data_IF_376186715102
#
_entry.id   IF_376186715102
#
_cell.length_a   1.000
_cell.length_b   1.000
_cell.length_c   1.000
_cell.angle_alpha   90.00
_cell.angle_beta   90.00
_cell.angle_gamma   90.00
#
_symmetry.space_group_name_H-M   'P 1'
#
loop_
_entity.id
_entity.type
_entity.pdbx_description
1 polymer ?
#
# COMPACT_ATOMS: atom_id res chain seq x y z
N UNK A 1 43.23 52.33 0.52
CA UNK A 1 43.43 51.04 1.01
C UNK A 1 42.48 50.19 1.53
N UNK A 2 41.74 51.02 2.53
CA UNK A 2 40.73 50.17 3.73
C UNK A 2 39.56 49.54 3.16
N UNK A 3 39.23 50.20 1.38
CA UNK A 3 37.64 49.67 0.98
C UNK A 3 38.20 48.21 0.50
N UNK A 4 39.56 48.32 -0.17
CA UNK A 4 39.55 46.81 -1.10
C UNK A 4 39.86 45.74 0.19
N UNK A 5 40.27 45.75 1.49
CA UNK A 5 40.42 44.88 2.00
C UNK A 5 38.70 44.03 2.51
N UNK A 6 38.13 44.83 2.79
CA UNK A 6 36.84 44.65 3.27
C UNK A 6 35.98 44.06 2.27
N UNK A 7 36.32 44.24 0.59
CA UNK A 7 35.67 43.00 -0.60
C UNK A 7 36.21 41.92 -0.39
N UNK A 8 37.47 41.77 0.08
CA UNK A 8 38.32 40.76 -0.35
C UNK A 8 37.81 39.71 0.81
N UNK A 9 37.66 40.01 2.43
CA UNK A 9 37.03 39.80 3.25
C UNK A 9 35.60 39.13 3.12
N UNK A 10 34.95 39.95 2.66
CA UNK A 10 33.47 39.76 2.32
C UNK A 10 33.59 38.35 1.22
N UNK A 11 34.05 38.66 0.57
CA UNK A 11 34.23 37.22 -0.90
C UNK A 11 34.20 36.27 -0.36
N UNK A 12 35.78 36.14 0.83
CA UNK A 12 36.07 34.70 1.30
C UNK A 12 35.06 34.53 2.17
N UNK A 13 33.83 35.23 3.07
CA UNK A 13 33.22 34.84 3.66
C UNK A 13 31.81 34.19 3.28
N UNK A 14 31.80 34.68 1.77
CA UNK A 14 30.45 34.55 0.97
C UNK A 14 30.78 33.17 0.76
N UNK A 15 32.21 32.81 -0.09
CA UNK A 15 32.75 32.03 -0.74
C UNK A 15 32.31 30.61 0.35
N UNK A 16 33.06 30.73 1.48
CA UNK A 16 32.67 30.06 2.35
C UNK A 16 31.15 29.66 2.71
N UNK A 17 30.39 30.30 3.01
CA UNK A 17 28.48 30.27 3.09
C UNK A 17 28.59 29.02 1.70
N UNK A 18 28.61 29.24 0.57
CA UNK A 18 28.28 28.52 -0.49
C UNK A 18 29.14 27.24 -0.33
N UNK A 19 30.19 27.23 -0.07
CA UNK A 19 31.01 26.07 0.12
C UNK A 19 30.02 24.94 0.89
N UNK A 20 29.67 25.69 2.69
CA UNK A 20 29.18 24.95 3.66
C UNK A 20 27.48 23.99 2.65
N UNK A 21 26.78 25.43 2.62
CA UNK A 21 25.83 25.00 1.97
C UNK A 21 25.52 23.49 0.67
N UNK A 22 26.68 24.12 -0.58
CA UNK A 22 27.03 23.01 -1.46
C UNK A 22 27.22 21.81 -0.28
N UNK A 23 28.16 21.63 0.19
CA UNK A 23 28.51 20.00 0.66
C UNK A 23 27.31 19.61 1.72
N UNK A 24 26.40 20.51 2.19
CA UNK A 24 25.08 20.11 3.60
C UNK A 24 24.16 19.45 2.31
N UNK A 25 23.61 20.67 1.05
CA UNK A 25 22.92 20.05 0.27
C UNK A 25 23.29 18.36 -0.54
N UNK A 26 24.66 18.50 -0.61
CA UNK A 26 25.02 17.09 -1.40
C UNK A 26 25.07 15.47 0.27
N UNK A 27 25.14 15.83 1.38
CA UNK A 27 25.22 15.34 2.17
C UNK A 27 23.28 14.83 2.35
N UNK A 28 22.62 15.79 2.15
CA UNK A 28 21.17 15.79 2.45
C UNK A 28 20.53 15.13 0.97
N UNK A 29 21.27 14.95 0.02
CA UNK A 29 20.58 13.94 -1.40
C UNK A 29 21.02 12.57 -0.89
N UNK A 30 22.77 12.79 -0.28
CA UNK A 30 23.47 11.25 0.00
C UNK A 30 22.61 10.48 0.71
N UNK A 31 21.95 11.13 2.09
CA UNK A 31 21.24 10.90 3.13
C UNK A 31 19.81 10.32 2.84
N UNK A 32 19.25 10.95 1.82
CA UNK A 32 17.95 10.67 1.46
C UNK A 32 17.86 9.58 0.33
N UNK A 33 18.70 9.30 -0.51
CA UNK A 33 18.57 8.22 -1.56
C UNK A 33 19.74 6.82 -0.52
N UNK A 34 20.18 7.04 0.23
CA UNK A 34 21.48 6.03 0.12
C UNK A 34 21.53 5.56 1.88
N UNK A 35 22.00 6.71 2.49
CA UNK A 35 22.09 6.70 3.88
C UNK A 35 20.80 6.71 4.68
N UNK A 36 19.77 6.62 4.73
CA UNK A 36 18.34 6.63 5.29
C UNK A 36 18.56 5.16 5.07
N UNK A 37 18.44 4.28 4.41
CA UNK A 37 18.34 2.81 4.21
C UNK A 37 19.82 2.22 5.05
N UNK A 38 20.96 2.71 4.55
CA UNK A 38 22.12 1.88 5.43
C UNK A 38 21.62 1.97 7.19
N UNK A 39 21.07 3.22 7.39
CA UNK A 39 20.78 3.60 9.03
C UNK A 39 19.98 2.68 9.76
N UNK A 40 18.62 2.45 8.95
CA UNK A 40 18.04 2.13 9.19
C UNK A 40 18.04 0.76 8.95
N UNK A 41 18.61 0.36 8.48
CA UNK A 41 19.10 -1.39 8.19
C UNK A 41 20.41 -2.33 9.76
N UNK A 42 20.98 -1.01 9.97
CA UNK A 42 21.93 -0.92 11.08
C UNK A 42 20.92 -0.81 12.04
N UNK A 43 20.23 0.00 12.38
CA UNK A 43 18.96 -0.11 13.79
C UNK A 43 18.32 -1.10 13.24
N UNK A 44 17.74 -2.01 12.89
CA UNK A 44 16.98 -3.16 12.64
C UNK A 44 17.83 -4.26 12.85
N UNK A 45 18.78 -4.28 12.85
CA UNK A 45 20.09 -5.17 13.29
C UNK A 45 20.17 -5.12 14.52
N UNK A 46 20.75 -4.13 14.97
CA UNK A 46 20.63 -3.87 16.31
C UNK A 46 19.80 -4.11 17.27
N UNK A 47 18.06 -3.62 17.08
CA UNK A 47 17.01 -3.90 17.22
C UNK A 47 16.73 -5.86 17.33
N UNK A 48 17.16 -6.47 16.55
CA UNK A 48 17.20 -8.37 16.36
C UNK A 48 18.50 -8.75 17.11
N UNK A 49 19.26 -8.12 17.78
CA UNK A 49 20.26 -8.40 19.31
C UNK A 49 19.80 -8.45 20.16
N UNK A 50 18.61 -7.63 20.08
CA UNK A 50 18.08 -7.13 21.88
C UNK A 50 16.54 -7.53 21.79
N UNK A 51 15.91 -8.03 20.98
CA UNK A 51 14.69 -8.41 21.04
C UNK A 51 14.15 -9.43 19.79
N UNK A 52 13.78 -10.83 20.46
CA UNK A 52 13.59 -12.06 19.69
C UNK A 52 12.54 -11.53 19.35
N UNK A 53 12.58 -11.93 17.69
CA UNK A 53 10.72 -11.98 17.16
C UNK A 53 10.10 -12.71 17.75
N UNK A 54 8.87 -12.18 18.16
CA UNK A 54 7.51 -13.10 18.50
C UNK A 54 7.34 -13.55 17.23
N UNK A 55 7.13 -15.06 17.11
CA UNK A 55 6.24 -15.81 15.93
C UNK A 55 5.11 -16.58 16.09
N UNK A 56 4.04 -15.85 15.40
CA UNK A 56 2.70 -15.87 15.51
C UNK A 56 2.48 -17.61 14.36
N UNK A 57 1.40 -17.86 14.39
CA UNK A 57 0.87 -18.93 13.86
C UNK A 57 -0.67 -18.27 13.43
N UNK A 58 -0.87 -19.13 12.13
CA UNK A 58 -2.35 -19.04 11.83
C UNK A 58 -3.08 -20.21 12.86
N UNK A 59 -4.33 -19.95 13.17
CA UNK A 59 -5.12 -21.26 13.55
C UNK A 59 -5.13 -22.22 13.30
N UNK A 60 -4.95 -23.09 14.01
CA UNK A 60 -5.40 -24.51 13.15
C UNK A 60 -6.47 -24.90 12.57
N UNK A 61 -7.59 -24.37 12.78
CA UNK A 61 -8.60 -24.73 12.07
C UNK A 61 -9.22 -23.48 11.09
N UNK A 62 -9.80 -23.32 10.37
CA UNK A 62 -10.47 -21.89 9.47
C UNK A 62 -11.43 -21.73 10.03
N UNK A 63 -11.95 -22.40 11.01
CA UNK A 63 -13.06 -21.78 11.61
C UNK A 63 -13.13 -20.44 12.51
N UNK A 64 -11.73 -20.27 12.75
CA UNK A 64 -10.78 -19.29 13.76
C UNK A 64 -10.33 -18.28 13.10
N UNK A 65 -10.40 -18.61 11.58
CA UNK A 65 -10.14 -17.02 10.88
C UNK A 65 -10.95 -16.04 10.71
N UNK A 66 -10.58 -14.69 11.21
CA UNK A 66 -11.47 -13.46 10.88
C UNK A 66 -11.80 -13.35 9.90
N UNK A 67 -13.50 -12.63 9.56
CA UNK A 67 -13.64 -12.48 8.19
C UNK A 67 -12.85 -11.17 7.64
N UNK A 68 -12.80 -11.34 6.36
CA UNK A 68 -11.97 -10.31 5.40
C UNK A 68 -12.56 -9.97 4.37
N UNK A 69 -12.74 -8.63 4.11
CA UNK A 69 -12.94 -7.82 2.65
C UNK A 69 -11.72 -7.63 1.92
N UNK A 70 -11.96 -8.04 0.79
CA UNK A 70 -10.88 -8.35 -0.34
C UNK A 70 -11.63 -6.63 -1.07
N UNK A 71 -11.26 -5.36 -0.92
CA UNK A 71 -11.55 -4.45 -1.41
C UNK A 71 -11.01 -3.79 -2.81
N UNK A 72 -11.84 -3.98 -4.01
CA UNK A 72 -10.86 -3.63 -5.16
C UNK A 72 -11.47 -1.80 -5.64
N UNK A 73 -10.70 -1.24 -6.08
CA UNK A 73 -11.36 -0.01 -6.53
C UNK A 73 -11.31 0.04 -8.09
N UNK A 74 -12.01 0.59 -9.00
CA UNK A 74 -11.60 -0.04 -10.45
C UNK A 74 -12.20 1.46 -11.14
N UNK A 75 -11.65 2.00 -12.28
CA UNK A 75 -12.15 3.02 -12.92
C UNK A 75 -11.62 2.71 -14.48
N UNK A 76 -12.48 2.33 -15.37
CA UNK A 76 -11.79 1.52 -16.72
C UNK A 76 -11.13 0.46 -16.56
N UNK A 77 -11.30 -0.49 -16.23
CA UNK A 77 -10.97 -1.64 -15.72
C UNK A 77 -10.99 -2.99 -16.91
N UNK A 78 -12.15 -2.47 -17.92
CA UNK A 78 -13.07 -3.80 -18.20
C UNK A 78 -12.26 -4.41 -18.78
N UNK A 79 -10.61 -4.87 -19.69
CA UNK A 79 -9.99 -5.82 -19.78
C UNK A 79 -9.35 -6.59 -18.41
N UNK A 80 -9.32 -6.17 -17.50
CA UNK A 80 -8.24 -6.73 -15.99
C UNK A 80 -9.68 -7.81 -15.25
N UNK A 81 -11.20 -6.77 -15.51
CA UNK A 81 -11.97 -7.62 -14.17
C UNK A 81 -12.18 -9.21 -14.55
N UNK A 82 -12.03 -9.91 -15.81
CA UNK A 82 -12.64 -11.04 -15.49
C UNK A 82 -10.82 -11.92 -14.74
N UNK A 83 -9.70 -11.47 -15.32
CA UNK A 83 -8.47 -11.61 -14.66
C UNK A 83 -8.63 -11.54 -12.79
N UNK A 84 -8.78 -10.24 -12.73
CA UNK A 84 -8.95 -9.99 -11.42
C UNK A 84 -9.89 -10.89 -10.33
N UNK A 85 -11.21 -11.05 -10.88
CA UNK A 85 -12.03 -11.79 -10.68
C UNK A 85 -11.41 -13.06 -10.27
N UNK A 86 -11.73 -13.93 -11.11
CA UNK A 86 -10.88 -15.24 -10.98
C UNK A 86 -9.32 -15.33 -10.06
N UNK A 87 -8.45 -14.60 -10.13
CA UNK A 87 -7.24 -14.25 -9.06
C UNK A 87 -8.04 -14.47 -7.65
N UNK A 88 -8.97 -13.72 -7.22
CA UNK A 88 -9.35 -12.95 -5.97
C UNK A 88 -10.17 -14.15 -5.36
N UNK A 89 -10.70 -15.17 -6.77
CA UNK A 89 -11.29 -16.49 -6.50
C UNK A 89 -10.97 -17.62 -5.94
N UNK A 90 -9.58 -17.47 -6.23
CA UNK A 90 -8.42 -18.66 -6.16
C UNK A 90 -7.49 -18.36 -4.77
N UNK A 91 -7.60 -17.51 -4.39
CA UNK A 91 -6.95 -16.79 -3.14
C UNK A 91 -7.24 -18.11 -2.10
N UNK A 92 -6.30 -18.65 -0.97
CA UNK A 92 -6.10 -19.51 -0.57
C UNK A 92 -6.79 -18.70 1.13
N UNK A 93 -8.43 -18.88 1.09
CA UNK A 93 -8.84 -18.26 2.14
C UNK A 93 -10.52 -19.19 1.94
N UNK A 94 -11.02 -18.88 3.50
CA UNK A 94 -12.47 -19.83 3.55
C UNK A 94 -13.18 -18.80 2.50
N UNK A 95 -14.34 -19.51 1.76
CA UNK A 95 -15.03 -18.44 0.86
C UNK A 95 -15.76 -18.07 1.42
N UNK A 96 -16.28 -18.47 2.73
CA UNK A 96 -17.70 -17.86 3.52
C UNK A 96 -16.73 -16.82 4.32
N UNK A 97 -15.60 -16.57 4.49
CA UNK A 97 -14.65 -15.29 5.36
C UNK A 97 -13.92 -14.83 4.62
N UNK A 98 -14.26 -14.56 3.08
CA UNK A 98 -13.93 -13.50 1.99
C UNK A 98 -14.95 -12.85 1.76
N UNK A 99 -15.21 -11.53 1.65
CA UNK A 99 -15.90 -11.42 1.12
C UNK A 99 -15.22 -9.98 0.18
N UNK A 100 -15.48 -9.94 -1.39
CA UNK A 100 -15.16 -9.00 -2.63
C UNK A 100 -15.65 -7.79 -2.81
N UNK A 101 -15.15 -6.66 -2.57
CA UNK A 101 -16.79 -5.58 -2.64
C UNK A 101 -15.69 -5.15 -3.81
N UNK A 102 -16.00 -4.34 -5.02
CA UNK A 102 -16.02 -3.40 -6.29
C UNK A 102 -16.46 -2.51 -5.89
N UNK A 103 -15.74 -1.46 -5.94
CA UNK A 103 -16.06 0.15 -6.33
C UNK A 103 -15.48 0.98 -7.31
N UNK A 104 -16.89 1.18 -8.53
CA UNK A 104 -16.47 1.98 -9.53
C UNK A 104 -16.45 2.75 -9.03
N UNK A 105 -15.77 4.36 -9.90
CA UNK A 105 -16.18 5.25 -9.70
C UNK A 105 -15.88 6.07 -11.16
N UNK A 106 -17.16 6.09 -12.03
CA UNK A 106 -17.20 6.93 -13.09
C UNK A 106 -16.88 5.78 -14.33
N UNK A 107 -16.61 4.65 -14.21
CA UNK A 107 -16.60 4.08 -15.27
C UNK A 107 -17.54 4.09 -16.39
N UNK A 108 -16.86 4.08 -17.76
CA UNK A 108 -18.04 4.45 -19.11
C UNK A 108 -17.88 3.44 -20.10
N UNK A 109 -16.77 2.27 -19.47
CA UNK A 109 -16.38 1.73 -20.35
C UNK A 109 -17.24 0.25 -19.99
N UNK A 110 -16.98 -1.12 -20.26
CA UNK A 110 -17.94 -2.20 -19.79
C UNK A 110 -17.56 -2.86 -18.47
N UNK A 111 -16.54 -2.22 -17.41
CA UNK A 111 -16.29 -2.86 -16.06
C UNK A 111 -17.32 -3.06 -15.62
N UNK A 112 -18.72 -1.76 -15.44
CA UNK A 112 -19.74 -2.61 -14.41
C UNK A 112 -20.55 -3.40 -15.52
N UNK A 113 -20.83 -3.42 -16.48
CA UNK A 113 -21.76 -4.68 -17.06
C UNK A 113 -21.31 -6.15 -16.96
N UNK A 114 -19.45 -5.93 -16.98
CA UNK A 114 -18.71 -7.40 -16.88
C UNK A 114 -19.25 -7.93 -15.69
N UNK A 115 -19.00 -6.97 -14.49
CA UNK A 115 -19.19 -7.08 -12.74
C UNK A 115 -20.42 -7.51 -12.81
N UNK A 116 -21.77 -6.72 -13.25
CA UNK A 116 -23.34 -7.35 -12.86
C UNK A 116 -23.36 -8.11 -13.40
N UNK A 117 -23.08 -9.11 -15.05
CA UNK A 117 -23.93 -9.95 -15.57
C UNK A 117 -22.22 -11.11 -15.01
N UNK A 118 -21.03 -11.15 -15.52
CA UNK A 118 -20.42 -12.50 -15.32
C UNK A 118 -19.84 -12.90 -13.85
N UNK A 119 -20.14 -11.67 -13.35
CA UNK A 119 -19.60 -12.29 -12.08
C UNK A 119 -20.81 -11.59 -10.92
N UNK A 120 -22.07 -11.39 -11.57
CA UNK A 120 -22.90 -11.70 -10.48
C UNK A 120 -23.12 -12.65 -9.28
N UNK A 121 -23.41 -11.70 -8.01
CA UNK A 121 -23.16 -13.24 -6.72
C UNK A 121 -22.15 -12.93 -6.50
N UNK A 122 -20.62 -12.92 -7.40
CA UNK A 122 -19.83 -13.44 -6.51
C UNK A 122 -19.01 -12.04 -5.64
N UNK A 123 -19.13 -11.21 -6.32
CA UNK A 123 -18.81 -9.83 -5.30
C UNK A 123 -20.25 -8.40 -4.95
N UNK A 124 -20.08 -7.84 -4.11
CA UNK A 124 -20.73 -6.55 -4.06
C UNK A 124 -20.03 -5.08 -4.79
N UNK A 125 -20.90 -5.13 -6.07
CA UNK A 125 -20.50 -4.16 -6.84
C UNK A 125 -21.69 -2.46 -6.46
N UNK A 126 -20.21 -1.81 -5.98
CA UNK A 126 -20.98 -0.41 -5.87
C UNK A 126 -20.31 0.65 -6.65
N UNK A 127 -21.66 0.96 -7.40
CA UNK A 127 -21.38 1.86 -8.82
C UNK A 127 -21.39 3.14 -8.47
N UNK A 128 -21.00 4.46 -8.99
CA UNK A 128 -21.29 5.49 -9.17
C UNK A 128 -21.00 6.41 -10.36
N UNK A 129 -21.97 6.45 -10.84
CA UNK A 129 -21.38 7.54 -12.22
C UNK A 129 -20.74 8.56 -12.47
N UNK A 130 -20.73 9.45 -11.39
CA UNK A 130 -19.82 10.62 -11.36
C UNK A 130 -18.95 10.29 -11.08
N UNK A 131 -17.56 10.32 -11.35
CA UNK A 131 -16.13 10.50 -11.20
C UNK A 131 -15.30 11.39 -10.08
N UNK A 132 -15.40 11.03 -8.93
CA UNK A 132 -15.06 11.77 -7.57
C UNK A 132 -13.75 11.44 -7.41
N UNK A 133 -13.21 10.42 -7.66
CA UNK A 133 -11.32 9.99 -7.79
C UNK A 133 -11.47 8.96 -6.47
N UNK A 134 -10.46 8.07 -6.22
CA UNK A 134 -9.94 7.06 -5.69
C UNK A 134 -10.37 7.36 -4.19
N UNK A 135 -10.25 8.47 -3.39
CA UNK A 135 -10.35 8.69 -2.01
C UNK A 135 -11.88 8.59 -1.98
N UNK A 136 -12.66 9.34 -2.70
CA UNK A 136 -13.92 9.30 -2.64
C UNK A 136 -14.62 7.91 -2.89
N UNK A 137 -13.96 6.92 -3.55
CA UNK A 137 -14.62 5.68 -4.12
C UNK A 137 -14.32 4.66 -2.61
N UNK A 138 -12.86 4.92 -2.08
CA UNK A 138 -12.66 4.23 -1.26
C UNK A 138 -13.82 4.60 0.07
N UNK A 139 -13.67 5.98 0.75
CA UNK A 139 -14.49 6.48 1.04
C UNK A 139 -16.15 6.08 1.45
N UNK A 140 -16.81 5.68 -0.04
CA UNK A 140 -18.22 4.93 0.13
C UNK A 140 -17.80 3.68 -0.28
N UNK A 141 -17.35 3.22 -0.64
CA UNK A 141 -17.01 1.72 -0.54
C UNK A 141 -17.11 0.87 0.87
N UNK A 142 -16.23 1.87 1.91
CA UNK A 142 -15.83 1.64 3.26
C UNK A 142 -17.50 1.27 3.91
N UNK A 143 -18.13 2.11 3.79
CA UNK A 143 -19.95 1.40 4.10
C UNK A 143 -20.64 0.54 4.41
N UNK A 144 -19.47 -0.71 2.71
CA UNK A 144 -20.17 -1.61 2.75
C UNK A 144 -18.94 -3.14 3.81
N UNK A 145 -18.45 -2.18 4.38
CA UNK A 145 -17.05 -2.87 4.56
C UNK A 145 -17.77 -3.46 6.27
N UNK A 146 -18.34 -4.20 6.56
CA UNK A 146 -18.55 -4.99 8.14
C UNK A 146 -17.53 -6.22 8.44
N UNK A 147 -16.61 -6.36 7.69
CA UNK A 147 -15.70 -7.17 8.44
C UNK A 147 -14.48 -6.51 9.09
N UNK A 148 -13.51 -7.61 10.40
CA UNK A 148 -12.57 -6.86 11.06
C UNK A 148 -11.65 -6.01 10.50
N UNK A 149 -11.02 -6.95 9.30
CA UNK A 149 -10.09 -6.56 8.31
C UNK A 149 -10.61 -6.26 6.93
N UNK A 150 -10.28 -5.19 6.09
CA UNK A 150 -9.97 -4.87 4.84
C UNK A 150 -8.46 -5.19 4.31
N UNK A 151 -8.91 -5.73 3.18
CA UNK A 151 -7.45 -5.83 2.62
C UNK A 151 -7.67 -5.07 0.94
N UNK A 152 -7.31 -3.52 0.72
CA UNK A 152 -7.58 -2.69 -0.44
C UNK A 152 -6.41 -3.42 -1.20
N UNK A 153 -6.49 -3.74 -2.62
CA UNK A 153 -6.16 -3.64 -3.95
C UNK A 153 -6.48 -3.02 -4.27
N UNK A 154 -5.61 -2.46 -6.00
CA UNK A 154 -6.32 -1.90 -7.09
C UNK A 154 -6.58 -3.00 -8.23
N UNK A 155 -7.60 -2.87 -9.37
CA UNK A 155 -8.48 -3.91 -10.28
C UNK A 155 -7.04 -4.33 -10.66
N UNK A 156 -6.50 -3.87 -11.56
CA UNK A 156 -4.81 -4.13 -12.10
C UNK A 156 -3.70 -4.74 -11.53
N UNK A 157 -4.01 -5.32 -10.10
CA UNK A 157 -2.63 -5.54 -9.31
C UNK A 157 -2.94 -7.12 -8.90
N UNK A 158 -3.30 -8.34 -9.36
CA UNK A 158 -2.83 -9.85 -8.95
C UNK A 158 -2.27 -10.24 -7.17
N UNK A 159 -2.96 -10.46 -6.67
CA UNK A 159 -2.58 -10.82 -5.55
C UNK A 159 -2.05 -12.16 -5.22
N UNK A 160 -0.96 -12.99 -4.63
CA UNK A 160 -0.40 -14.18 -4.89
C UNK A 160 -1.87 -14.88 -3.85
N UNK A 161 -1.89 -15.89 -4.15
CA UNK A 161 -2.60 -16.60 -3.44
C UNK A 161 -2.77 -16.79 -2.03
N UNK A 162 -1.69 -16.77 -1.28
CA UNK A 162 -1.45 -17.34 -0.09
C UNK A 162 -1.92 -15.47 0.67
N UNK A 163 -1.53 -14.41 0.04
CA UNK A 163 -1.52 -13.15 0.54
C UNK A 163 -2.66 -12.81 1.50
N UNK A 164 -3.54 -13.31 1.48
CA UNK A 164 -4.64 -13.20 2.50
C UNK A 164 -4.03 -13.70 3.95
N UNK A 165 -3.87 -15.04 3.66
CA UNK A 165 -3.52 -15.79 5.06
C UNK A 165 -2.04 -15.03 5.87
N UNK A 166 -1.32 -14.67 4.73
CA UNK A 166 0.54 -13.89 5.33
C UNK A 166 -0.04 -12.24 5.99
N UNK A 167 -1.58 -11.74 5.43
CA UNK A 167 -1.61 -10.36 5.88
C UNK A 167 -2.45 -10.97 7.58
N UNK A 168 -3.80 -11.74 7.03
CA UNK A 168 -4.00 -12.04 9.23
C UNK A 168 -2.80 -12.82 9.55
N UNK A 169 -2.18 -13.64 9.66
CA UNK A 169 -0.86 -13.56 10.35
C UNK A 169 -0.03 -12.90 11.01
N UNK A 170 0.02 -11.88 10.24
CA UNK A 170 0.87 -10.35 10.72
C UNK A 170 -0.04 -9.54 11.68
N UNK A 171 -1.31 -9.58 11.80
CA UNK A 171 -2.47 -9.16 12.53
C UNK A 171 -2.75 -9.59 13.55
N UNK A 172 -2.18 -10.79 13.81
CA UNK A 172 -1.85 -11.67 15.18
C UNK A 172 -1.18 -11.13 15.96
N UNK A 173 0.07 -10.27 15.30
CA UNK A 173 0.17 -9.27 16.55
C UNK A 173 -0.32 -7.73 17.36
N UNK A 174 -0.88 -7.91 18.31
CA UNK A 174 -1.82 -6.87 18.53
C UNK A 174 -1.46 -5.33 18.35
N UNK A 175 0.10 -5.55 18.21
CA UNK A 175 0.63 -3.80 17.50
C UNK A 175 0.38 -3.81 16.39
N UNK A 176 -0.02 -4.38 15.67
CA UNK A 176 -0.08 -4.40 13.93
C UNK A 176 -1.27 -3.52 13.69
N UNK A 177 -1.54 -2.53 13.34
CA UNK A 177 -2.70 -1.67 12.68
C UNK A 177 -2.85 -1.44 11.47
N UNK A 178 -1.67 -2.14 10.13
CA UNK A 178 -1.64 -1.78 9.39
C UNK A 178 -0.29 -2.61 8.61
N UNK A 179 -0.85 -3.26 7.70
CA UNK A 179 0.30 -4.21 6.60
C UNK A 179 0.19 -4.17 5.41
N UNK A 180 1.02 -3.45 4.66
CA UNK A 180 1.56 -3.23 3.65
C UNK A 180 2.41 -4.46 2.47
N UNK A 181 1.33 -5.22 1.39
CA UNK A 181 2.48 -6.10 0.50
C UNK A 181 3.35 -5.27 -0.22
N UNK A 182 4.12 -6.22 -0.66
CA UNK A 182 5.41 -6.13 -1.96
C UNK A 182 4.74 -6.04 -3.32
N UNK A 183 4.59 -4.66 -4.16
CA UNK A 183 4.49 -5.03 -5.33
C UNK A 183 5.77 -5.59 -6.35
N UNK A 184 5.45 -6.58 -6.61
CA UNK A 184 6.29 -7.18 -7.95
C UNK A 184 5.83 -6.38 -9.23
N UNK A 185 6.61 -6.19 -10.02
CA UNK A 185 6.46 -6.06 -11.33
C UNK A 185 7.43 -7.39 -12.17
N UNK A 186 6.03 -8.07 -12.52
CA UNK A 186 6.11 -9.22 -13.46
C UNK A 186 7.34 -8.61 -14.74
#
# INVERSE_FOLDING_TARGET
MAKTNNNIVMNGSLTLCLEVIFWFALFVVFYTYLGYGIVLYILVKLKELFVKPVKYSLPASNDELPEVTLFITAFNEEDVVDEKMENSLELDYPADKLRIVWVTDGSDDGTNERLQTRWAGKATVHFQPLRQGKTAAMTRGMTLVDTPLVVFTDANTMVNREAIREIVLAFRNPKVGCVAGEKRIA
#
